data_IF_954040575732
#
_entry.id   IF_954040575732
#
_cell.length_a   1.000
_cell.length_b   1.000
_cell.length_c   1.000
_cell.angle_alpha   90.00
_cell.angle_beta   90.00
_cell.angle_gamma   90.00
#
_symmetry.space_group_name_H-M   'P 1'
#
loop_
_entity.id
_entity.type
_entity.pdbx_description
1 polymer ?
#
# COMPACT_ATOMS: atom_id res chain seq x y z
N UNK A 1 -1.87 13.16 -15.20
CA UNK A 1 -1.63 11.91 -15.08
C UNK A 1 -0.88 11.46 -14.54
N UNK A 2 -1.08 9.94 -13.54
CA UNK A 2 0.13 9.50 -12.64
C UNK A 2 -0.02 8.42 -12.73
N UNK A 3 0.84 7.71 -12.35
CA UNK A 3 0.49 5.75 -11.72
C UNK A 3 1.96 5.51 -11.30
N UNK A 4 1.73 4.63 -10.21
CA UNK A 4 2.76 3.83 -9.56
C UNK A 4 2.76 2.47 -9.58
N UNK A 5 4.20 2.07 -9.34
CA UNK A 5 4.00 0.43 -9.12
C UNK A 5 4.22 0.48 -7.53
N UNK A 6 3.72 -0.44 -6.85
CA UNK A 6 3.65 -1.02 -5.54
C UNK A 6 4.28 -2.35 -5.18
N UNK A 7 5.15 -2.63 -4.62
CA UNK A 7 5.47 -3.84 -3.80
C UNK A 7 5.67 -3.94 -2.56
N UNK A 8 4.97 -4.95 -1.85
CA UNK A 8 5.05 -5.15 -0.50
C UNK A 8 5.37 -6.94 -0.41
N UNK A 9 5.85 -7.10 0.54
CA UNK A 9 6.54 -8.18 1.35
C UNK A 9 6.01 -8.05 2.83
N UNK A 10 4.88 -8.78 3.12
CA UNK A 10 3.81 -8.88 4.85
C UNK A 10 4.61 -10.58 5.11
N UNK A 11 4.64 -10.34 6.54
CA UNK A 11 5.26 -11.05 6.89
C UNK A 11 3.53 -11.49 8.22
N UNK A 12 2.88 -12.43 8.30
CA UNK A 12 1.95 -12.69 9.37
C UNK A 12 1.56 -13.84 9.88
N UNK A 13 1.97 -13.52 11.29
CA UNK A 13 1.47 -14.88 12.04
C UNK A 13 -0.24 -14.73 12.60
N UNK A 14 -0.27 -16.00 12.93
CA UNK A 14 -1.87 -16.24 13.53
C UNK A 14 -1.65 -16.04 14.89
N UNK A 15 -2.54 -14.79 15.25
CA UNK A 15 -2.77 -14.73 17.04
C UNK A 15 -3.79 -15.72 17.77
N UNK A 16 -4.72 -15.52 16.91
CA UNK A 16 -5.68 -16.40 17.74
C UNK A 16 -6.53 -16.42 16.24
N UNK A 17 -7.39 -18.34 16.60
CA UNK A 17 -8.49 -19.21 16.01
C UNK A 17 -9.94 -18.89 16.90
N UNK A 18 -11.19 -18.87 15.86
CA UNK A 18 -11.92 -19.02 16.53
C UNK A 18 -13.10 -19.75 15.21
N UNK A 19 -13.99 -20.48 15.94
CA UNK A 19 -14.56 -21.54 15.04
C UNK A 19 -16.00 -20.87 15.36
N UNK A 20 -16.38 -20.10 14.33
CA UNK A 20 -17.58 -19.20 14.31
C UNK A 20 -18.89 -19.74 13.29
N UNK A 21 -19.85 -20.43 13.43
CA UNK A 21 -20.54 -21.09 12.88
C UNK A 21 -19.97 -22.19 12.27
N UNK A 22 -20.40 -22.33 10.43
CA UNK A 22 -19.85 -23.60 9.93
C UNK A 22 -18.06 -23.16 9.27
N UNK A 23 -17.52 -21.82 9.83
CA UNK A 23 -16.14 -21.41 9.35
C UNK A 23 -15.19 -21.33 10.47
N UNK A 24 -14.37 -20.54 10.39
CA UNK A 24 -13.11 -20.87 11.11
C UNK A 24 -12.46 -19.36 10.63
N UNK A 25 -12.42 -18.58 11.55
CA UNK A 25 -11.91 -17.08 11.99
C UNK A 25 -10.72 -17.08 12.73
N UNK A 26 -9.38 -16.20 11.46
CA UNK A 26 -8.31 -16.52 12.10
C UNK A 26 -7.68 -15.07 12.11
N UNK A 27 -7.73 -14.06 13.09
CA UNK A 27 -7.02 -13.07 13.68
C UNK A 27 -5.13 -13.42 13.40
N UNK A 28 -4.82 -12.37 12.58
CA UNK A 28 -2.95 -12.29 12.04
C UNK A 28 -2.70 -10.89 12.60
N UNK A 29 -1.21 -10.49 12.82
CA UNK A 29 -0.59 -9.37 12.96
C UNK A 29 0.62 -9.65 12.46
N UNK A 30 1.24 -8.32 12.01
CA UNK A 30 2.79 -8.84 11.19
C UNK A 30 3.12 -7.03 11.15
N UNK A 31 4.16 -7.74 10.25
CA UNK A 31 4.62 -6.33 9.52
C UNK A 31 5.53 -6.38 8.20
N UNK A 32 5.62 -5.63 7.68
CA UNK A 32 6.38 -5.96 6.28
C UNK A 32 6.92 -4.66 5.66
N UNK A 33 7.41 -5.03 4.31
CA UNK A 33 7.87 -3.89 3.70
C UNK A 33 7.31 -3.19 2.97
N UNK A 34 7.15 -1.91 2.15
CA UNK A 34 6.23 -1.48 0.99
C UNK A 34 6.89 -0.77 0.78
N UNK A 35 7.27 -0.78 -0.55
CA UNK A 35 7.65 0.11 -1.66
C UNK A 35 6.84 0.68 -3.05
N UNK A 36 7.21 1.69 -3.03
CA UNK A 36 6.13 2.47 -4.10
C UNK A 36 7.25 3.36 -5.09
N UNK A 37 7.04 3.50 -6.41
CA UNK A 37 7.98 3.86 -7.25
C UNK A 37 7.18 4.43 -8.25
N UNK A 38 7.27 5.89 -8.63
CA UNK A 38 6.13 6.09 -9.67
C UNK A 38 6.60 7.38 -10.26
N UNK A 39 5.15 8.23 -10.94
CA UNK A 39 5.16 9.41 -11.56
C UNK A 39 3.54 9.87 -11.31
N UNK A 40 3.72 11.28 -11.38
CA UNK A 40 3.18 12.23 -11.68
C UNK A 40 3.03 13.27 -12.89
N UNK A 41 2.38 13.65 -13.50
CA UNK A 41 2.47 14.40 -14.89
C UNK A 41 1.77 15.26 -14.43
N UNK A 42 1.50 16.54 -14.17
CA UNK A 42 1.21 17.58 -13.99
C UNK A 42 1.28 18.86 -15.16
N UNK A 43 0.71 19.23 -16.32
CA UNK A 43 0.89 20.39 -17.07
C UNK A 43 0.89 21.72 -16.40
N UNK A 44 -0.31 21.96 -14.74
CA UNK A 44 -0.03 22.99 -14.51
C UNK A 44 1.08 23.61 -13.73
N UNK A 45 1.59 22.74 -13.42
CA UNK A 45 3.37 22.71 -12.56
C UNK A 45 4.64 23.24 -13.68
N UNK A 46 4.86 24.69 -13.86
CA UNK A 46 5.82 25.24 -14.75
C UNK A 46 7.12 24.85 -14.36
N UNK A 47 7.88 24.69 -13.01
CA UNK A 47 8.99 24.12 -12.68
C UNK A 47 8.89 22.38 -13.23
N UNK A 48 8.38 21.38 -12.71
CA UNK A 48 8.12 19.97 -12.57
C UNK A 48 7.19 19.28 -12.75
N UNK A 49 6.96 19.63 -14.46
CA UNK A 49 5.52 18.85 -14.84
C UNK A 49 5.94 17.31 -14.61
N UNK A 50 6.59 17.17 -14.75
CA UNK A 50 6.73 15.03 -14.24
C UNK A 50 7.34 15.02 -13.04
N UNK A 51 6.85 14.47 -12.08
CA UNK A 51 7.39 14.56 -11.13
C UNK A 51 7.56 13.24 -10.57
N UNK A 52 8.66 12.53 -10.05
CA UNK A 52 9.21 11.36 -9.96
C UNK A 52 8.62 11.02 -8.09
N UNK A 53 8.14 9.78 -7.89
CA UNK A 53 7.59 9.39 -6.76
C UNK A 53 8.54 8.17 -6.28
N UNK A 54 9.14 8.00 -5.05
CA UNK A 54 9.43 7.25 -4.14
C UNK A 54 9.65 7.08 -3.21
N UNK A 55 9.17 6.15 -2.48
CA UNK A 55 8.77 5.88 -0.76
C UNK A 55 9.12 4.52 -0.25
N UNK A 56 9.75 4.38 0.38
CA UNK A 56 9.78 2.48 1.76
C UNK A 56 9.52 2.77 2.53
N UNK A 57 9.03 1.86 3.15
CA UNK A 57 8.16 1.71 4.55
C UNK A 57 8.24 0.72 5.07
N UNK A 58 8.32 1.04 6.49
CA UNK A 58 7.88 -0.34 7.43
C UNK A 58 6.96 -0.42 7.97
N UNK A 59 5.78 -1.60 7.38
CA UNK A 59 4.32 -1.14 7.66
C UNK A 59 3.56 -2.32 8.56
N UNK A 60 3.46 -2.05 10.04
CA UNK A 60 3.01 -3.06 10.47
C UNK A 60 1.04 -3.34 10.03
N UNK A 61 0.69 -4.52 10.35
CA UNK A 61 -0.79 -4.65 9.52
C UNK A 61 -0.89 -5.79 10.81
N UNK A 62 -2.42 -5.88 10.32
CA UNK A 62 -3.53 -6.67 11.00
C UNK A 62 -4.23 -7.93 9.95
N UNK A 63 -4.26 -8.97 10.11
CA UNK A 63 -5.72 -9.07 9.01
C UNK A 63 -6.74 -10.17 9.76
N UNK A 64 -7.75 -10.44 9.58
CA UNK A 64 -8.72 -11.04 9.73
C UNK A 64 -8.96 -12.26 8.44
N UNK A 65 -8.85 -13.50 8.62
CA UNK A 65 -8.89 -14.73 7.40
C UNK A 65 -10.89 -15.24 8.14
N UNK A 66 -11.67 -15.01 7.02
CA UNK A 66 -12.93 -15.92 8.27
C UNK A 66 -13.18 -17.02 6.74
N UNK A 67 -13.10 -18.11 6.81
CA UNK A 67 -12.78 -19.56 6.09
C UNK A 67 -14.17 -20.33 6.47
N UNK A 68 -14.99 -20.54 5.54
CA UNK A 68 -15.90 -21.46 5.37
C UNK A 68 -16.57 -21.93 4.26
N UNK A 69 -17.40 -22.65 4.13
CA UNK A 69 -17.80 -23.80 3.13
C UNK A 69 -19.13 -23.28 2.50
N UNK A 70 -18.96 -23.19 1.37
CA UNK A 70 -20.82 -22.67 1.15
C UNK A 70 -20.48 -23.37 -0.14
N UNK A 71 -21.98 -24.19 -0.91
CA UNK A 71 -22.13 -25.75 -2.15
C UNK A 71 -21.03 -26.42 -1.80
N UNK A 72 -20.35 -26.82 -0.89
CA UNK A 72 -19.66 -27.63 -0.73
C UNK A 72 -17.70 -27.25 -1.55
N UNK A 73 -17.74 -25.39 -1.75
CA UNK A 73 -16.92 -25.31 -1.91
C UNK A 73 -16.34 -24.27 -0.75
N UNK A 74 -14.98 -24.41 -0.71
CA UNK A 74 -14.01 -23.55 0.28
C UNK A 74 -13.73 -21.76 -0.79
N UNK A 75 -14.06 -21.02 0.78
CA UNK A 75 -13.76 -19.87 0.26
C UNK A 75 -13.31 -19.07 1.58
N UNK A 76 -12.77 -17.87 1.30
CA UNK A 76 -12.10 -17.13 2.18
C UNK A 76 -12.67 -15.73 2.34
N UNK A 77 -13.07 -15.22 3.34
CA UNK A 77 -13.03 -13.76 3.86
C UNK A 77 -11.73 -13.16 3.92
N UNK A 78 -11.10 -12.80 3.63
CA UNK A 78 -10.19 -11.54 3.96
C UNK A 78 -10.30 -9.78 4.08
N UNK A 79 -9.77 -9.66 5.51
CA UNK A 79 -9.80 -7.91 5.68
C UNK A 79 -8.83 -7.80 6.04
N UNK A 80 -8.12 -6.95 5.39
CA UNK A 80 -6.10 -6.66 5.62
C UNK A 80 -5.93 -5.10 6.28
N UNK A 81 -5.57 -4.51 7.18
CA UNK A 81 -5.07 -3.36 7.24
C UNK A 81 -3.92 -2.87 7.56
N UNK A 82 -3.41 -2.10 7.14
CA UNK A 82 -1.95 -1.71 7.36
C UNK A 82 -1.54 -0.19 7.47
N UNK A 83 -0.88 0.05 8.41
CA UNK A 83 -0.20 1.38 8.79
C UNK A 83 1.02 1.67 8.69
N UNK A 84 1.51 2.31 7.53
CA UNK A 84 3.46 3.07 7.69
C UNK A 84 3.40 3.61 9.02
N UNK A 85 4.56 3.21 9.62
CA UNK A 85 4.99 3.95 10.60
C UNK A 85 6.21 4.49 10.61
N UNK A 86 7.02 4.39 9.79
CA UNK A 86 8.40 4.69 9.57
C UNK A 86 8.88 4.18 7.98
N UNK A 87 9.31 5.36 7.52
CA UNK A 87 9.92 4.92 6.35
C UNK A 87 10.48 6.53 5.45
N UNK A 88 10.92 6.34 4.53
CA UNK A 88 11.38 7.29 3.78
C UNK A 88 10.96 7.46 2.33
N UNK A 89 11.02 8.67 1.86
CA UNK A 89 10.34 9.49 1.03
C UNK A 89 11.35 10.33 0.24
N UNK A 90 11.29 9.96 -1.39
CA UNK A 90 11.68 10.93 -1.86
C UNK A 90 10.98 12.38 -2.98
N UNK A 91 11.40 13.57 -2.17
CA UNK A 91 11.15 15.13 -2.54
C UNK A 91 11.76 15.97 -2.53
N UNK A 92 11.17 16.89 -3.93
CA UNK A 92 12.29 17.77 -4.09
C UNK A 92 11.74 19.25 -3.11
N UNK A 93 13.18 20.06 -2.87
CA UNK A 93 12.38 20.93 -2.06
C UNK A 93 11.63 21.97 -2.99
N UNK A 94 10.57 22.73 -1.60
CA UNK A 94 9.65 23.64 -2.57
C UNK A 94 10.53 24.61 -3.43
N UNK A 95 9.74 24.75 -4.83
CA UNK A 95 10.50 25.19 -5.87
C UNK A 95 12.11 24.74 -6.55
N UNK A 96 12.47 23.45 -6.25
CA UNK A 96 13.41 22.56 -6.40
C UNK A 96 13.41 21.75 -7.57
N UNK A 97 13.90 22.05 -8.74
CA UNK A 97 13.69 21.46 -10.27
C UNK A 97 14.70 19.82 -10.13
N UNK A 98 14.21 19.14 -10.98
CA UNK A 98 14.82 17.66 -10.91
C UNK A 98 16.28 18.26 -12.13
N UNK A 99 16.24 18.92 -12.59
CA UNK A 99 17.65 19.18 -13.46
C UNK A 99 18.61 19.61 -12.00
N UNK A 100 18.59 21.04 -11.24
CA UNK A 100 19.22 20.86 -9.98
C UNK A 100 19.55 19.67 -9.03
N UNK A 101 18.52 18.84 -9.01
CA UNK A 101 19.14 17.90 -8.29
C UNK A 101 19.86 16.68 -8.90
N UNK A 102 19.36 16.15 -10.26
CA UNK A 102 20.05 14.97 -10.75
C UNK A 102 21.01 15.50 -11.46
N UNK A 103 21.36 17.01 -12.28
CA UNK A 103 22.24 17.32 -12.95
C UNK A 103 23.17 18.09 -12.43
N UNK A 104 22.74 19.14 -11.53
CA UNK A 104 23.78 19.54 -10.99
C UNK A 104 24.42 19.22 -9.38
N UNK A 105 23.67 18.28 -8.55
CA UNK A 105 24.12 17.64 -7.81
C UNK A 105 23.49 17.98 -6.53
N UNK A 106 22.21 18.88 -6.69
CA UNK A 106 22.00 19.50 -4.99
C UNK A 106 20.86 18.56 -4.95
N UNK A 107 21.59 17.51 -4.03
CA UNK A 107 20.67 16.65 -2.93
C UNK A 107 19.53 16.74 -1.61
N UNK A 108 19.76 17.99 -1.38
CA UNK A 108 19.69 18.55 0.21
C UNK A 108 18.56 18.85 -0.13
N UNK A 109 18.19 17.41 1.42
CA UNK A 109 16.97 17.18 1.91
C UNK A 109 16.17 16.16 1.43
N UNK A 110 16.41 15.97 -0.16
CA UNK A 110 15.29 15.04 -0.54
C UNK A 110 15.05 13.77 -0.73
N UNK A 111 16.01 13.47 0.38
CA UNK A 111 15.33 11.85 1.64
C UNK A 111 14.86 12.49 2.41
N UNK A 112 13.67 11.76 3.07
CA UNK A 112 12.72 12.53 4.05
C UNK A 112 12.11 11.44 4.99
N UNK A 113 12.61 11.26 5.96
CA UNK A 113 12.05 10.53 7.12
C UNK A 113 10.70 10.51 7.25
N UNK A 114 9.85 9.44 6.75
CA UNK A 114 8.24 9.45 6.90
C UNK A 114 8.11 8.79 8.05
N UNK A 115 6.47 9.59 8.85
CA UNK A 115 5.99 8.97 10.29
C UNK A 115 4.56 9.08 9.91
N UNK A 116 3.88 8.56 10.92
CA UNK A 116 2.12 8.94 10.60
C UNK A 116 2.17 10.62 11.15
N UNK A 117 2.88 11.06 11.73
CA UNK A 117 2.73 12.88 11.61
C UNK A 117 3.18 13.83 10.48
N UNK A 118 3.78 13.09 9.76
CA UNK A 118 4.64 13.84 8.63
C UNK A 118 3.46 13.33 7.58
N UNK A 119 3.20 11.92 6.89
CA UNK A 119 2.91 11.01 5.92
C UNK A 119 2.08 10.31 6.69
N UNK A 120 0.77 10.81 7.09
CA UNK A 120 -0.38 9.71 7.46
C UNK A 120 -0.62 9.28 6.61
N UNK A 121 -0.41 7.98 6.64
CA UNK A 121 -1.49 6.64 5.64
C UNK A 121 -1.85 5.50 5.88
N UNK A 122 -2.77 5.12 5.30
CA UNK A 122 -3.47 3.86 5.47
C UNK A 122 -3.80 3.13 4.31
N UNK A 123 -4.04 1.56 4.40
CA UNK A 123 -4.18 0.93 3.42
C UNK A 123 -5.21 -0.25 3.86
N UNK A 124 -5.80 -0.29 3.55
CA UNK A 124 -6.93 -1.41 3.32
C UNK A 124 -7.45 -2.29 2.58
N UNK A 125 -7.50 -3.72 3.05
CA UNK A 125 -8.11 -4.66 1.54
C UNK A 125 -9.17 -5.37 2.08
N UNK A 126 -9.97 -5.54 1.26
CA UNK A 126 -11.25 -6.35 1.54
C UNK A 126 -11.22 -7.58 0.43
N UNK A 127 -10.83 -8.53 0.78
CA UNK A 127 -11.38 -9.83 -0.44
C UNK A 127 -11.67 -11.16 -0.26
N UNK A 128 -12.30 -11.42 -1.50
CA UNK A 128 -12.92 -13.18 -1.64
C UNK A 128 -11.90 -13.78 -2.36
N UNK A 129 -11.60 -15.12 -1.83
CA UNK A 129 -10.98 -16.27 -2.18
C UNK A 129 -11.68 -17.40 -2.36
N UNK A 130 -12.07 -17.67 -4.03
CA UNK A 130 -12.57 -19.29 -3.74
C UNK A 130 -11.83 -20.04 -5.03
N UNK A 131 -12.16 -21.11 -4.65
CA UNK A 131 -11.85 -21.94 -5.50
C UNK A 131 -12.12 -22.78 -6.85
N UNK A 132 -12.09 -22.91 -8.18
CA UNK A 132 -11.97 -23.16 -8.81
C UNK A 132 -11.45 -24.35 -9.52
N UNK A 133 -11.58 -25.86 -9.48
CA UNK A 133 -10.94 -26.91 -9.76
C UNK A 133 -9.97 -27.00 -8.73
N UNK A 134 -8.34 -26.36 -9.62
CA UNK A 134 -6.95 -26.30 -9.01
C UNK A 134 -6.55 -25.31 -8.87
N UNK A 135 -7.78 -24.04 -9.44
CA UNK A 135 -6.80 -22.43 -9.21
C UNK A 135 -7.73 -21.77 -8.48
N UNK A 136 -7.58 -21.02 -7.06
CA UNK A 136 -7.91 -20.05 -6.47
C UNK A 136 -8.21 -18.82 -7.18
N UNK A 137 -9.16 -18.19 -6.95
CA UNK A 137 -8.94 -16.81 -7.54
C UNK A 137 -9.54 -15.84 -6.03
N UNK A 138 -9.24 -14.58 -6.71
CA UNK A 138 -9.20 -13.51 -5.60
C UNK A 138 -9.73 -12.58 -6.30
N UNK A 139 -11.31 -12.06 -5.55
CA UNK A 139 -12.01 -11.06 -6.19
C UNK A 139 -11.84 -9.74 -5.09
N UNK A 140 -11.47 -8.62 -4.87
CA UNK A 140 -11.79 -7.59 -3.95
C UNK A 140 -11.99 -6.32 -4.05
N UNK A 141 -11.24 -5.53 -2.95
CA UNK A 141 -11.50 -4.25 -3.44
C UNK A 141 -10.16 -3.35 -2.05
N UNK A 142 -9.38 -2.90 -2.89
CA UNK A 142 -8.00 -1.88 -2.37
C UNK A 142 -8.53 -0.71 -1.67
N UNK A 143 -8.71 -0.42 -0.98
CA UNK A 143 -8.18 1.36 -0.13
C UNK A 143 -6.92 1.52 -0.09
N UNK A 144 -6.10 2.73 -0.79
CA UNK A 144 -5.13 3.11 -0.34
C UNK A 144 -5.50 4.75 0.15
N UNK A 145 -4.57 5.19 0.94
CA UNK A 145 -4.78 6.29 1.23
C UNK A 145 -3.61 7.27 1.77
N UNK A 146 -3.00 7.86 1.14
CA UNK A 146 -1.88 8.51 1.30
C UNK A 146 -1.53 10.19 1.56
N UNK A 147 -0.93 10.70 2.50
CA UNK A 147 -0.74 12.12 2.68
C UNK A 147 -0.03 12.01 3.12
N UNK A 148 0.99 13.61 2.66
CA UNK A 148 2.02 13.41 3.15
C UNK A 148 2.37 15.45 2.74
N UNK A 149 3.18 15.78 3.97
CA UNK A 149 3.66 17.14 4.19
C UNK A 149 4.98 16.99 4.71
N UNK A 150 6.06 17.15 3.43
CA UNK A 150 7.20 17.08 3.01
C UNK A 150 8.20 18.30 2.38
N UNK A 151 8.95 18.85 2.90
CA UNK A 151 9.56 19.78 1.86
C UNK A 151 9.18 20.98 1.64
N UNK A 152 8.14 21.14 2.55
CA UNK A 152 6.83 22.55 1.97
C UNK A 152 5.98 22.10 0.92
N UNK A 153 6.16 21.28 0.80
CA UNK A 153 4.75 20.37 -0.21
C UNK A 153 3.75 19.43 0.42
N UNK A 154 2.60 19.49 -0.12
CA UNK A 154 1.32 18.91 0.51
C UNK A 154 1.01 17.64 -0.59
N UNK A 155 0.96 16.61 -0.80
CA UNK A 155 0.19 15.15 -1.03
C UNK A 155 -0.43 14.73 -0.50
N UNK A 156 -1.89 14.87 -1.53
CA UNK A 156 -2.76 13.56 -1.07
C UNK A 156 -3.23 12.42 -1.99
N UNK A 157 -3.33 11.42 -2.15
CA UNK A 157 -3.57 10.65 -2.52
C UNK A 157 -4.60 9.69 -2.05
N UNK A 158 -5.13 9.41 -2.65
CA UNK A 158 -6.71 8.53 -2.62
C UNK A 158 -7.06 7.45 -3.26
N UNK A 159 -6.83 6.56 -3.61
CA UNK A 159 -7.30 5.07 -4.72
C UNK A 159 -7.94 4.26 -4.25
N UNK A 160 -8.81 3.92 -5.26
CA UNK A 160 -9.88 2.97 -4.87
C UNK A 160 -9.77 2.30 -6.07
N UNK A 161 -9.44 0.59 -5.76
CA UNK A 161 -8.98 -0.45 -6.59
C UNK A 161 -10.13 -1.69 -6.46
N UNK A 162 -10.03 -1.85 -7.90
CA UNK A 162 -10.47 -2.82 -8.01
C UNK A 162 -9.28 -4.47 -7.63
N UNK A 163 -9.34 -5.65 -6.68
CA UNK A 163 -8.08 -6.30 -7.03
C UNK A 163 -8.99 -7.92 -7.19
N UNK A 164 -7.93 -8.44 -8.39
CA UNK A 164 -8.18 -9.43 -9.12
C UNK A 164 -6.97 -10.34 -9.00
N UNK A 165 -6.93 -11.45 -8.71
CA UNK A 165 -5.57 -12.23 -8.46
C UNK A 165 -6.03 -13.70 -8.48
N UNK A 166 -4.23 -14.42 -8.40
CA UNK A 166 -4.67 -15.95 -8.33
C UNK A 166 -4.05 -16.52 -6.72
N UNK A 167 -4.25 -16.98 -6.21
CA UNK A 167 -3.72 -17.30 -4.67
C UNK A 167 -3.13 -18.65 -5.04
N UNK A 168 -2.35 -18.94 -4.85
CA UNK A 168 -1.04 -19.92 -4.73
C UNK A 168 -1.41 -20.35 -2.84
N UNK A 169 -1.76 -21.42 -2.61
CA UNK A 169 -1.34 -22.08 -1.13
C UNK A 169 -0.36 -23.54 -1.27
#
# INVERSE_FOLDING_TARGET
LGGYYNFQYNWQYVINKWTIGNGDLRLKAGGGIDTRLGFLYNTSNANNPAQAYGQLNIAPNIAADYRFHLWNKPFCLRYELQIPLIGLAFSPNYGQSYYEIFTKGNYDHNLVFTTPINAPSLRQMVTIDFTLHHTTLRLGYLGDYQQAKMNGLRQHTWSNLFVLGIVRT
#
